data_IF_236965180335
#
_entry.id   IF_236965180335
#
_cell.length_a   1.000
_cell.length_b   1.000
_cell.length_c   1.000
_cell.angle_alpha   90.00
_cell.angle_beta   90.00
_cell.angle_gamma   90.00
#
_symmetry.space_group_name_H-M   'P 1'
#
loop_
_entity.id
_entity.type
_entity.pdbx_description
1 polymer ?
#
# COMPACT_ATOMS: atom_id res chain seq x y z
N UNK A 1 -58.39 -40.39 21.59
CA UNK A 1 -57.83 -40.35 23.15
C UNK A 1 -56.52 -40.97 22.13
N UNK A 2 -55.52 -40.42 22.06
CA UNK A 2 -54.54 -39.62 23.08
C UNK A 2 -53.47 -38.95 22.47
N UNK A 3 -53.77 -37.55 22.95
CA UNK A 3 -52.87 -36.08 22.55
C UNK A 3 -51.53 -36.85 22.48
N UNK A 4 -50.48 -35.77 22.47
CA UNK A 4 -49.04 -35.93 22.33
C UNK A 4 -48.62 -34.31 22.04
N UNK A 5 -48.44 -34.12 23.55
CA UNK A 5 -47.47 -32.91 23.68
C UNK A 5 -46.37 -32.85 23.41
N UNK A 6 -45.48 -31.72 23.28
CA UNK A 6 -43.85 -31.87 23.40
C UNK A 6 -43.31 -31.10 24.55
N UNK A 7 -42.05 -31.53 25.04
CA UNK A 7 -41.69 -31.15 26.27
C UNK A 7 -40.73 -30.12 26.23
N UNK A 8 -41.09 -29.80 27.42
CA UNK A 8 -40.13 -28.10 27.69
C UNK A 8 -38.86 -27.78 27.85
N UNK A 9 -38.66 -26.20 27.60
CA UNK A 9 -37.57 -25.84 27.69
C UNK A 9 -36.67 -25.81 28.98
N UNK A 10 -35.85 -26.01 29.44
CA UNK A 10 -34.72 -25.78 30.74
C UNK A 10 -34.55 -24.14 30.47
N UNK A 11 -34.81 -23.59 31.24
CA UNK A 11 -34.44 -22.04 31.94
C UNK A 11 -33.11 -22.28 32.77
N UNK A 12 -31.90 -21.56 32.94
CA UNK A 12 -31.10 -20.71 33.72
C UNK A 12 -30.24 -21.66 35.33
N UNK A 13 -29.39 -21.52 35.34
CA UNK A 13 -29.04 -20.53 36.64
C UNK A 13 -28.11 -18.61 35.59
N UNK A 14 -28.50 -17.27 36.32
CA UNK A 14 -27.74 -16.71 36.61
C UNK A 14 -26.88 -16.91 37.83
N UNK A 15 -25.67 -16.66 37.99
CA UNK A 15 -25.22 -16.58 39.43
C UNK A 15 -24.05 -15.14 39.22
N UNK A 16 -24.30 -14.01 40.04
CA UNK A 16 -23.83 -13.19 40.54
C UNK A 16 -22.45 -13.22 41.69
N UNK A 17 -21.46 -12.77 41.23
CA UNK A 17 -20.16 -11.92 42.40
C UNK A 17 -19.62 -12.87 43.30
N UNK A 18 -17.87 -13.29 43.31
CA UNK A 18 -17.35 -12.67 44.54
C UNK A 18 -16.06 -12.48 44.18
N UNK A 19 -16.00 -10.87 44.58
CA UNK A 19 -14.09 -10.09 44.48
C UNK A 19 -13.71 -11.19 45.75
N UNK A 20 -12.53 -11.49 45.73
CA UNK A 20 -11.02 -12.01 46.31
C UNK A 20 -9.97 -11.24 45.62
N UNK A 21 -9.12 -10.33 46.12
CA UNK A 21 -7.95 -9.51 45.62
C UNK A 21 -6.87 -11.03 45.94
N UNK A 22 -5.82 -10.95 45.10
CA UNK A 22 -4.32 -11.47 45.10
C UNK A 22 -3.43 -10.04 44.29
N UNK A 23 -2.61 -9.66 45.27
CA UNK A 23 -1.97 -9.26 44.90
C UNK A 23 -0.46 -9.57 44.50
N UNK A 24 -0.32 -9.93 43.03
CA UNK A 24 0.96 -10.42 42.49
C UNK A 24 1.68 -9.53 41.78
N UNK A 25 2.93 -9.32 41.96
CA UNK A 25 3.61 -8.18 41.50
C UNK A 25 4.42 -9.49 40.17
N UNK A 26 4.04 -9.62 39.19
CA UNK A 26 4.45 -10.08 38.04
C UNK A 26 4.66 -8.72 37.43
N UNK A 27 6.17 -8.64 36.68
CA UNK A 27 6.58 -7.74 35.59
C UNK A 27 6.60 -8.48 34.23
N UNK A 28 5.09 -8.82 33.57
CA UNK A 28 5.46 -8.72 32.40
C UNK A 28 5.72 -7.95 31.50
N UNK A 29 7.05 -7.99 31.15
CA UNK A 29 7.73 -7.14 29.55
C UNK A 29 6.63 -7.90 28.61
N UNK A 30 5.68 -6.64 28.04
CA UNK A 30 4.86 -6.86 26.81
C UNK A 30 5.43 -6.54 25.39
N UNK A 31 5.49 -7.31 24.77
CA UNK A 31 5.53 -7.36 23.01
C UNK A 31 5.19 -6.44 22.81
N UNK A 32 5.98 -5.53 22.12
CA UNK A 32 5.35 -3.97 21.10
C UNK A 32 5.34 -4.46 19.71
N UNK A 33 4.66 -5.58 19.12
CA UNK A 33 4.37 -5.82 17.80
C UNK A 33 3.48 -4.92 17.12
N UNK A 34 3.77 -4.71 15.41
CA UNK A 34 2.71 -4.02 14.98
C UNK A 34 1.59 -4.72 14.43
N UNK A 35 0.33 -4.02 14.59
CA UNK A 35 -0.72 -4.30 14.10
C UNK A 35 -1.05 -5.11 13.26
N UNK A 36 -1.87 -6.39 12.84
CA UNK A 36 -1.56 -7.05 12.13
C UNK A 36 -2.40 -6.62 11.13
N UNK A 37 -2.00 -6.88 9.73
CA UNK A 37 -2.35 -6.10 8.22
C UNK A 37 -3.51 -6.69 8.26
N UNK A 38 -4.97 -6.44 7.78
CA UNK A 38 -6.10 -6.82 7.82
C UNK A 38 -6.08 -8.05 6.97
N UNK A 39 -6.61 -8.97 7.33
CA UNK A 39 -6.55 -10.29 6.65
C UNK A 39 -7.28 -9.94 5.15
N UNK A 40 -7.16 -10.00 4.21
CA UNK A 40 -7.87 -9.60 2.68
C UNK A 40 -8.49 -10.55 2.93
N UNK A 41 -10.28 -10.28 3.48
CA UNK A 41 -10.70 -11.56 3.27
C UNK A 41 -11.09 -11.64 1.42
N UNK A 42 -10.46 -12.59 1.21
CA UNK A 42 -10.15 -13.46 -0.18
C UNK A 42 -11.66 -13.69 -0.64
N UNK A 43 -12.33 -14.31 -0.03
CA UNK A 43 -14.20 -13.76 -0.33
C UNK A 43 -14.33 -12.25 -0.71
N UNK A 44 -14.11 -12.06 -1.80
CA UNK A 44 -14.42 -10.76 -2.05
C UNK A 44 -13.35 -9.13 -2.41
N UNK A 45 -12.07 -10.35 -2.83
CA UNK A 45 -10.86 -9.56 -3.02
C UNK A 45 -10.83 -8.98 -4.43
N UNK A 46 -11.74 -9.06 -5.10
CA UNK A 46 -11.97 -8.57 -6.34
C UNK A 46 -12.37 -7.06 -5.57
N UNK A 47 -11.24 -5.60 -6.01
CA UNK A 47 -12.26 -4.24 -5.87
C UNK A 47 -13.59 -4.36 -6.05
N UNK A 48 -14.08 -3.83 -5.34
CA UNK A 48 -15.90 -4.34 -5.53
C UNK A 48 -16.18 -3.09 -7.10
N UNK A 49 -16.35 -4.00 -7.62
CA UNK A 49 -16.65 -3.23 -9.23
C UNK A 49 -18.12 -2.95 -8.92
N UNK A 50 -18.76 -2.34 -10.21
CA UNK A 50 -20.18 -2.04 -9.56
C UNK A 50 -20.85 -3.11 -10.53
N UNK A 51 -20.19 -4.12 -10.20
CA UNK A 51 -20.68 -5.28 -10.62
C UNK A 51 -22.21 -5.55 -10.90
N UNK A 52 -22.80 -5.93 -12.37
CA UNK A 52 -24.21 -6.12 -11.55
C UNK A 52 -24.80 -7.37 -10.77
N UNK A 53 -24.17 -8.20 -10.90
CA UNK A 53 -24.12 -9.69 -9.96
C UNK A 53 -23.39 -9.16 -8.23
N UNK A 54 -23.81 -9.58 -7.45
CA UNK A 54 -23.21 -9.44 -6.20
C UNK A 54 -22.90 -10.57 -5.14
N UNK A 55 -24.10 -11.17 -5.14
CA UNK A 55 -23.87 -12.82 -5.01
C UNK A 55 -25.25 -13.66 -5.78
N UNK A 56 -23.98 -14.68 -6.22
CA UNK A 56 -24.43 -15.46 -7.48
C UNK A 56 -25.98 -15.97 -7.10
N UNK A 57 -26.27 -15.93 -5.87
CA UNK A 57 -27.76 -16.48 -5.54
C UNK A 57 -29.06 -15.56 -5.02
N UNK A 58 -28.14 -14.88 -4.99
CA UNK A 58 -29.76 -13.38 -4.77
C UNK A 58 -30.37 -13.14 -6.06
N UNK A 59 -31.37 -13.43 -5.66
CA UNK A 59 -33.08 -13.27 -6.80
C UNK A 59 -32.97 -11.94 -7.08
N UNK A 60 -32.59 -10.53 -6.36
CA UNK A 60 -32.27 -9.34 -6.60
C UNK A 60 -31.84 -8.99 -7.69
N UNK A 61 -31.12 -9.83 -8.83
CA UNK A 61 -30.84 -9.54 -9.97
C UNK A 61 -31.80 -9.12 -10.88
N UNK A 62 -32.64 -8.88 -10.82
CA UNK A 62 -33.72 -8.31 -11.75
C UNK A 62 -34.52 -6.57 -11.82
N UNK A 63 -33.87 -6.01 -10.52
CA UNK A 63 -34.81 -4.93 -9.89
C UNK A 63 -33.69 -3.58 -10.16
N UNK A 64 -32.89 -3.64 -10.53
CA UNK A 64 -31.70 -2.36 -11.22
C UNK A 64 -32.18 -1.84 -12.17
N UNK A 65 -33.03 -1.33 -12.34
CA UNK A 65 -34.06 -0.44 -13.63
C UNK A 65 -33.26 1.09 -12.83
N UNK A 66 -32.20 1.03 -12.83
CA UNK A 66 -31.66 2.75 -12.78
C UNK A 66 -30.91 3.26 -13.61
N UNK A 67 -31.94 4.30 -14.23
CA UNK A 67 -31.32 5.07 -15.35
C UNK A 67 -29.77 5.63 -15.18
N UNK A 68 -28.93 5.44 -16.35
CA UNK A 68 -27.68 5.81 -15.33
C UNK A 68 -28.08 7.98 -15.77
N UNK A 69 -27.66 8.36 -14.58
CA UNK A 69 -28.10 9.57 -14.85
C UNK A 69 -26.61 10.11 -15.71
N UNK A 70 -27.01 10.57 -16.63
CA UNK A 70 -26.19 10.98 -17.19
C UNK A 70 -25.13 12.21 -16.64
N UNK A 71 -23.91 12.26 -16.47
CA UNK A 71 -22.79 12.85 -15.52
C UNK A 71 -22.86 14.28 -16.49
N UNK A 72 -23.47 14.07 -17.92
CA UNK A 72 -23.27 15.66 -18.64
C UNK A 72 -23.93 16.78 -18.26
N UNK A 73 -25.89 15.83 -17.67
CA UNK A 73 -26.16 16.96 -17.45
C UNK A 73 -26.24 17.73 -16.02
N UNK A 74 -25.64 17.48 -14.93
CA UNK A 74 -25.39 18.09 -13.99
C UNK A 74 -24.15 18.82 -14.30
N UNK A 75 -23.20 18.64 -15.04
CA UNK A 75 -22.06 19.55 -15.81
C UNK A 75 -22.89 21.29 -15.51
N UNK A 76 -23.89 21.40 -15.60
CA UNK A 76 -24.63 22.64 -16.13
C UNK A 76 -24.92 23.80 -15.05
N UNK A 77 -24.93 23.02 -13.52
CA UNK A 77 -24.82 24.07 -12.51
C UNK A 77 -23.95 23.76 -11.45
N UNK A 78 -23.62 24.50 -11.14
CA UNK A 78 -21.77 24.77 -10.41
C UNK A 78 -21.82 24.68 -9.18
N UNK A 79 -22.95 23.94 -8.76
CA UNK A 79 -23.09 23.51 -7.15
C UNK A 79 -22.78 22.39 -6.93
N UNK A 80 -21.48 21.87 -7.25
CA UNK A 80 -20.78 20.24 -6.52
C UNK A 80 -20.79 20.54 -5.18
N UNK A 81 -22.06 20.18 -4.22
CA UNK A 81 -21.88 19.83 -2.68
C UNK A 81 -21.14 18.29 -3.18
N UNK A 82 -19.74 18.66 -2.81
CA UNK A 82 -18.75 17.42 -2.95
C UNK A 82 -19.50 16.09 -1.91
N UNK A 83 -20.46 16.67 -1.15
CA UNK A 83 -21.49 15.98 -0.27
C UNK A 83 -22.33 14.92 -1.10
N UNK A 84 -22.33 13.70 -0.75
CA UNK A 84 -22.73 12.72 -1.88
C UNK A 84 -22.45 12.26 -2.58
N UNK A 85 -20.74 11.90 -3.11
CA UNK A 85 -20.20 11.61 -3.21
C UNK A 85 -20.31 9.88 -2.84
N UNK A 86 -19.85 8.60 -3.20
CA UNK A 86 -19.34 8.53 -4.60
C UNK A 86 -21.17 8.78 -5.57
N UNK A 87 -22.13 8.47 -5.10
CA UNK A 87 -23.44 8.28 -5.51
C UNK A 87 -23.84 9.91 -6.09
N UNK A 88 -23.54 10.59 -6.41
CA UNK A 88 -23.93 12.12 -6.74
C UNK A 88 -23.35 11.73 -8.72
N UNK A 89 -21.82 11.18 -8.30
CA UNK A 89 -21.25 10.70 -9.83
C UNK A 89 -21.74 9.46 -10.58
N UNK A 90 -21.47 8.37 -9.83
CA UNK A 90 -21.58 6.88 -10.02
C UNK A 90 -22.34 6.26 -9.89
N UNK A 91 -23.83 6.33 -10.42
CA UNK A 91 -25.61 6.35 -10.16
C UNK A 91 -25.40 4.71 -9.76
N UNK A 92 -24.51 3.79 -10.05
CA UNK A 92 -24.17 2.59 -10.23
C UNK A 92 -23.78 2.14 -8.78
N UNK A 93 -23.32 3.00 -8.01
CA UNK A 93 -22.77 2.92 -6.49
C UNK A 93 -23.75 3.01 -5.33
N UNK A 94 -24.70 2.31 -5.29
CA UNK A 94 -25.76 2.17 -4.11
C UNK A 94 -25.34 2.14 -2.88
N UNK A 95 -25.74 2.70 -2.22
CA UNK A 95 -25.70 2.99 -0.47
C UNK A 95 -25.39 1.55 -0.08
N UNK A 96 -25.86 0.47 -0.02
CA UNK A 96 -25.50 -0.90 0.22
C UNK A 96 -23.77 -1.55 -0.73
N UNK A 97 -23.89 -1.26 -1.75
CA UNK A 97 -22.81 -1.44 -2.13
C UNK A 97 -21.23 -0.81 -1.74
N UNK A 98 -21.70 0.23 -1.38
CA UNK A 98 -20.64 1.03 -0.42
C UNK A 98 -20.02 0.93 1.09
N UNK A 99 -21.38 0.48 1.94
CA UNK A 99 -21.42 -0.37 2.57
C UNK A 99 -20.58 -1.63 2.49
N UNK A 100 -20.72 -2.70 1.91
CA UNK A 100 -20.24 -3.75 1.27
C UNK A 100 -18.86 -3.86 1.08
N UNK A 101 -18.08 -2.65 0.12
CA UNK A 101 -16.75 -2.89 0.35
C UNK A 101 -15.76 -2.24 0.73
N UNK A 102 -17.01 -1.29 2.45
CA UNK A 102 -15.78 -0.61 3.35
C UNK A 102 -15.56 0.08 2.77
N UNK A 103 -15.68 1.34 1.54
CA UNK A 103 -14.84 2.50 1.46
C UNK A 103 -14.98 3.30 2.40
N UNK A 104 -15.84 3.46 3.32
CA UNK A 104 -16.28 4.49 4.14
C UNK A 104 -15.57 3.96 5.33
N UNK A 105 -16.11 3.03 5.49
CA UNK A 105 -15.94 2.63 7.00
C UNK A 105 -14.38 2.04 7.17
N UNK A 106 -13.79 1.91 7.04
CA UNK A 106 -11.76 1.86 6.62
C UNK A 106 -11.26 3.69 6.43
N UNK A 107 -12.20 4.42 6.38
CA UNK A 107 -11.08 6.13 6.23
C UNK A 107 -11.22 6.02 8.13
N UNK A 108 -10.25 7.44 8.47
CA UNK A 108 -9.75 7.48 9.67
C UNK A 108 -11.18 7.51 10.29
N UNK A 109 -11.24 7.06 11.55
CA UNK A 109 -12.67 7.62 11.83
C UNK A 109 -11.92 7.96 13.61
N UNK A 110 -10.61 8.26 14.00
CA UNK A 110 -9.88 8.14 15.09
C UNK A 110 -9.82 10.04 15.23
N UNK A 111 -10.66 10.80 15.97
CA UNK A 111 -10.51 12.43 16.21
C UNK A 111 -9.49 13.04 16.91
N UNK A 112 -8.17 11.86 17.29
CA UNK A 112 -7.08 11.81 17.90
C UNK A 112 -6.01 11.97 16.42
N UNK A 113 -6.52 11.40 14.92
CA UNK A 113 -5.31 11.09 14.22
C UNK A 113 -5.96 12.64 12.96
N UNK A 114 -5.00 13.02 12.80
CA UNK A 114 -4.78 14.56 11.49
C UNK A 114 -4.86 13.96 10.69
N UNK A 115 -5.82 14.25 9.82
CA UNK A 115 -5.67 14.02 8.17
C UNK A 115 -4.35 15.09 7.31
N UNK A 116 -3.93 14.51 6.91
CA UNK A 116 -2.29 15.74 6.06
C UNK A 116 -2.20 15.51 5.08
N UNK A 117 -2.42 16.87 4.14
CA UNK A 117 -1.67 16.42 2.75
C UNK A 117 -1.21 17.47 2.48
N UNK A 118 0.11 16.70 2.20
CA UNK A 118 1.81 17.20 1.47
C UNK A 118 1.38 17.07 -0.13
N UNK A 119 1.92 18.06 -0.59
CA UNK A 119 1.92 18.60 -2.10
C UNK A 119 3.44 18.89 -2.45
N UNK A 120 3.62 18.39 -3.50
CA UNK A 120 4.81 18.18 -4.47
C UNK A 120 4.59 19.11 -5.90
N UNK A 121 4.85 20.40 -6.00
CA UNK A 121 4.23 20.55 -7.40
C UNK A 121 5.74 20.67 -8.41
N UNK A 122 5.61 20.18 -9.54
CA UNK A 122 6.12 19.90 -10.42
C UNK A 122 6.15 20.79 -12.04
N UNK A 123 7.14 21.61 -11.87
CA UNK A 123 7.01 22.61 -12.61
C UNK A 123 6.66 22.61 -14.25
N UNK A 124 6.32 23.35 -15.16
CA UNK A 124 6.40 23.13 -16.92
C UNK A 124 8.02 22.99 -17.48
N UNK A 125 9.03 23.06 -17.00
CA UNK A 125 10.40 23.09 -17.29
C UNK A 125 10.50 21.71 -16.05
N UNK A 126 10.14 20.91 -15.93
CA UNK A 126 10.06 19.31 -15.46
C UNK A 126 11.06 19.72 -14.05
N UNK A 127 11.60 21.15 -13.25
CA UNK A 127 12.25 21.07 -12.10
C UNK A 127 11.04 21.01 -11.43
N UNK A 128 11.21 20.20 -9.87
CA UNK A 128 10.64 20.73 -8.98
C UNK A 128 10.77 21.90 -7.98
N UNK A 129 9.35 22.03 -7.25
CA UNK A 129 9.59 23.73 -6.23
C UNK A 129 9.90 23.15 -5.02
N UNK A 130 11.25 23.78 -4.41
CA UNK A 130 11.51 22.99 -3.23
C UNK A 130 10.97 23.34 -1.83
N UNK A 131 11.11 22.57 -1.04
CA UNK A 131 10.59 22.40 -0.25
C UNK A 131 10.52 23.60 1.06
N UNK A 132 9.84 24.61 1.00
CA UNK A 132 9.07 25.98 1.15
C UNK A 132 9.07 25.77 2.71
N UNK A 133 8.96 26.61 3.70
CA UNK A 133 8.11 26.83 5.30
C UNK A 133 7.15 27.30 4.58
N UNK A 134 7.04 28.35 4.03
CA UNK A 134 5.81 29.09 2.98
C UNK A 134 4.71 28.34 3.00
N UNK A 135 4.82 26.98 2.85
CA UNK A 135 4.03 26.09 2.44
C UNK A 135 4.21 24.89 2.94
N UNK A 136 3.19 24.86 4.18
CA UNK A 136 3.39 23.73 4.93
C UNK A 136 2.54 22.57 4.57
N UNK A 137 2.23 21.57 4.69
CA UNK A 137 1.39 20.34 4.89
C UNK A 137 -0.41 21.19 5.45
N UNK A 138 -1.13 20.78 4.64
CA UNK A 138 -2.56 20.73 4.79
C UNK A 138 -3.20 20.23 5.78
N UNK A 139 -3.17 20.64 7.51
CA UNK A 139 -3.39 19.97 8.43
C UNK A 139 -5.12 20.03 7.89
N UNK A 140 -5.93 19.06 7.84
CA UNK A 140 -7.45 19.05 7.88
C UNK A 140 -8.18 18.81 9.39
N UNK A 141 -8.90 20.06 9.23
CA UNK A 141 -9.60 19.92 10.51
C UNK A 141 -11.26 19.88 9.64
N UNK A 142 -12.34 19.54 10.92
CA UNK A 142 -13.71 19.21 10.21
C UNK A 142 -13.91 21.33 10.07
N UNK A 143 -13.70 21.73 10.68
CA UNK A 143 -14.55 22.81 10.55
C UNK A 143 -13.50 24.04 9.58
N UNK A 144 -12.54 23.34 8.95
CA UNK A 144 -11.92 24.17 8.07
C UNK A 144 -12.14 23.45 6.25
N UNK A 145 -13.56 22.64 6.43
CA UNK A 145 -13.78 21.68 5.11
C UNK A 145 -13.92 22.69 3.64
N UNK A 146 -14.31 23.68 4.24
CA UNK A 146 -15.06 24.66 3.29
C UNK A 146 -13.75 25.70 2.78
N UNK A 147 -12.72 25.93 3.30
CA UNK A 147 -11.57 26.32 2.89
C UNK A 147 -10.72 25.59 2.05
N UNK A 148 -10.57 24.14 2.59
CA UNK A 148 -9.89 23.35 1.80
C UNK A 148 -10.63 23.07 0.52
N UNK A 149 -11.84 22.67 0.77
CA UNK A 149 -12.59 22.83 -0.85
C UNK A 149 -12.63 23.68 -1.54
N UNK A 150 -12.28 25.40 -1.50
CA UNK A 150 -11.76 26.14 -2.43
C UNK A 150 -10.41 26.36 -2.94
N UNK A 151 -9.85 25.85 -1.69
CA UNK A 151 -8.28 25.20 -2.13
C UNK A 151 -8.17 24.23 -3.09
N UNK A 152 -8.75 23.11 -3.20
CA UNK A 152 -8.85 22.02 -4.29
C UNK A 152 -9.46 22.43 -5.63
N UNK A 153 -10.37 23.41 -5.38
CA UNK A 153 -10.93 23.97 -6.60
C UNK A 153 -10.02 24.63 -7.17
N UNK A 154 -9.27 25.53 -6.42
CA UNK A 154 -8.31 26.73 -7.45
C UNK A 154 -7.24 25.42 -8.30
N UNK A 155 -7.14 25.84 -9.60
CA UNK A 155 -6.28 25.21 -10.82
C UNK A 155 -4.67 26.20 -10.65
N UNK A 156 -4.10 24.70 -10.23
CA UNK A 156 -2.37 25.93 -9.87
C UNK A 156 -2.38 25.84 -11.57
N UNK A 157 -1.61 27.05 -11.69
CA UNK A 157 -1.17 27.62 -12.76
C UNK A 157 0.28 27.31 -12.91
N UNK A 158 0.87 27.22 -14.20
CA UNK A 158 2.60 26.98 -14.21
C UNK A 158 2.71 25.44 -13.62
N UNK A 159 2.07 24.56 -13.71
CA UNK A 159 2.38 23.39 -13.01
C UNK A 159 1.87 22.42 -14.14
N UNK A 160 3.15 21.39 -14.59
CA UNK A 160 3.09 19.88 -14.96
C UNK A 160 2.14 19.60 -14.47
N UNK A 161 2.63 19.10 -13.20
CA UNK A 161 2.67 18.20 -11.97
C UNK A 161 2.20 18.33 -10.56
N UNK A 162 0.96 18.21 -10.27
CA UNK A 162 0.76 18.25 -8.88
C UNK A 162 0.61 16.60 -7.93
N UNK A 163 1.90 16.91 -7.04
CA UNK A 163 0.98 15.51 -6.27
C UNK A 163 0.83 15.76 -4.96
N UNK A 164 -0.38 14.74 -4.58
CA UNK A 164 -0.95 15.21 -3.73
C UNK A 164 -0.97 14.09 -2.18
N UNK A 165 0.09 14.00 -1.27
CA UNK A 165 -0.23 12.34 -0.55
C UNK A 165 -1.02 12.94 0.42
N UNK A 166 -1.72 12.11 1.05
CA UNK A 166 -2.52 12.14 1.80
C UNK A 166 -2.20 11.18 3.16
N UNK A 167 -2.20 11.50 4.40
CA UNK A 167 -1.97 10.87 5.48
C UNK A 167 -3.45 10.55 6.15
N UNK A 168 -3.95 9.93 6.48
CA UNK A 168 -5.18 9.49 7.68
C UNK A 168 -6.61 9.89 6.79
N UNK A 169 -6.58 9.12 5.77
CA UNK A 169 -7.77 9.85 4.69
C UNK A 169 -8.88 9.92 5.57
N UNK A 170 -9.82 11.24 5.91
CA UNK A 170 -11.04 11.17 6.61
C UNK A 170 -12.10 10.88 5.32
N UNK A 171 -13.66 10.67 5.61
CA UNK A 171 -14.45 10.42 4.64
C UNK A 171 -14.79 11.64 4.15
N UNK A 172 -14.69 12.97 4.74
CA UNK A 172 -15.29 14.00 4.03
C UNK A 172 -13.99 15.07 2.63
N UNK A 173 -12.67 14.41 3.52
CA UNK A 173 -11.66 14.39 2.27
C UNK A 173 -11.56 13.29 1.09
N UNK A 174 -12.07 12.11 1.26
CA UNK A 174 -12.24 10.81 0.71
C UNK A 174 -13.38 11.83 -0.78
N UNK A 175 -14.51 12.18 0.23
CA UNK A 175 -15.28 13.07 -0.83
C UNK A 175 -14.97 14.10 -1.86
N UNK A 176 -14.42 14.97 -1.89
CA UNK A 176 -13.82 16.02 -2.04
C UNK A 176 -12.99 16.18 -3.17
N UNK A 177 -11.76 14.93 -3.02
CA UNK A 177 -11.25 14.59 -3.93
C UNK A 177 -11.99 13.31 -4.81
N UNK A 178 -12.44 12.54 -4.55
CA UNK A 178 -13.59 11.90 -5.62
C UNK A 178 -14.39 13.02 -6.22
N UNK A 179 -14.79 13.98 -5.62
CA UNK A 179 -15.50 14.83 -6.67
C UNK A 179 -15.14 15.74 -7.38
N UNK A 180 -14.03 16.29 -6.70
CA UNK A 180 -12.82 17.34 -7.55
C UNK A 180 -12.34 16.17 -8.67
N UNK A 181 -11.81 15.22 -8.72
CA UNK A 181 -11.39 14.79 -9.93
C UNK A 181 -12.32 13.84 -10.33
N UNK A 182 -12.91 13.27 -10.29
CA UNK A 182 -14.22 12.51 -10.94
C UNK A 182 -13.36 11.33 -10.45
N UNK A 183 -13.14 10.87 -9.49
CA UNK A 183 -12.05 9.64 -8.94
C UNK A 183 -13.18 8.68 -9.18
N UNK A 184 -13.04 7.30 -10.34
CA UNK A 184 -14.24 6.39 -9.56
C UNK A 184 -13.61 5.74 -8.33
N UNK A 185 -14.62 5.12 -7.11
CA UNK A 185 -14.58 4.51 -6.21
C UNK A 185 -13.43 3.83 -5.78
N UNK A 186 -13.54 2.80 -6.94
CA UNK A 186 -12.88 1.78 -7.13
C UNK A 186 -11.47 1.96 -6.74
N UNK A 187 -10.74 3.27 -6.95
CA UNK A 187 -9.48 3.40 -6.11
C UNK A 187 -9.51 4.08 -4.80
N UNK A 188 -10.37 4.32 -3.99
CA UNK A 188 -10.34 4.40 -2.66
C UNK A 188 -10.81 2.76 -2.19
N UNK A 189 -11.79 2.30 -2.44
CA UNK A 189 -12.03 0.96 -2.13
C UNK A 189 -10.21 0.00 -2.07
N UNK A 190 -10.02 0.05 -3.29
CA UNK A 190 -8.45 -0.37 -3.56
C UNK A 190 -7.45 -0.30 -2.62
N UNK A 191 -7.27 1.07 -2.18
CA UNK A 191 -6.51 1.93 -1.26
C UNK A 191 -6.63 1.39 -0.26
N UNK A 192 -7.87 1.49 0.50
CA UNK A 192 -8.64 1.75 1.96
C UNK A 192 -8.73 -0.17 2.32
N UNK A 193 -8.50 -0.84 1.43
CA UNK A 193 -9.01 -2.43 2.07
C UNK A 193 -7.45 -3.48 1.35
N UNK A 194 -5.88 -2.51 1.18
CA UNK A 194 -5.30 -3.05 0.20
C UNK A 194 -5.26 -4.14 -1.02
N UNK A 195 -6.27 -3.58 -1.74
CA UNK A 195 -6.61 -5.03 -2.86
C UNK A 195 -5.38 -4.68 -3.87
N UNK A 196 -4.25 -5.45 -4.24
CA UNK A 196 -3.09 -4.69 -5.55
C UNK A 196 -4.30 -4.69 -6.53
N UNK A 197 -4.16 -3.51 -7.41
CA UNK A 197 -5.00 -3.14 -8.55
C UNK A 197 -4.27 -1.99 -9.63
N UNK A 198 -4.63 -2.28 -11.11
CA UNK A 198 -3.77 -2.10 -11.96
C UNK A 198 -4.91 -1.50 -12.87
N UNK A 199 -5.21 -0.09 -13.46
CA UNK A 199 -6.73 -0.14 -13.99
C UNK A 199 -6.50 1.51 -14.71
N UNK A 200 -6.81 1.27 -15.95
CA UNK A 200 -7.19 2.84 -16.80
C UNK A 200 -8.47 3.24 -17.10
N UNK A 201 -9.02 4.26 -16.63
CA UNK A 201 -10.29 4.63 -16.48
C UNK A 201 -10.20 6.27 -17.39
N UNK A 202 -12.06 6.50 -17.45
CA UNK A 202 -11.96 7.86 -18.15
C UNK A 202 -11.31 8.25 -19.42
N UNK A 203 -11.00 7.11 -20.20
CA UNK A 203 -9.92 7.65 -21.56
C UNK A 203 -10.97 8.08 -22.57
N UNK A 204 -10.67 9.17 -22.81
CA UNK A 204 -11.74 10.41 -23.84
C UNK A 204 -10.24 11.15 -24.09
N UNK A 205 -10.36 10.59 -25.67
CA UNK A 205 -9.30 10.76 -26.79
C UNK A 205 -9.66 12.78 -26.60
N UNK A 206 -7.94 12.71 -26.91
CA UNK A 206 -7.37 14.72 -26.55
C UNK A 206 -8.00 14.94 -25.48
N UNK A 207 -8.57 14.54 -24.46
CA UNK A 207 -9.13 15.40 -22.94
C UNK A 207 -8.09 14.78 -22.06
N UNK A 208 -7.75 13.12 -22.08
CA UNK A 208 -7.02 12.84 -20.41
C UNK A 208 -7.49 11.51 -20.46
N UNK A 209 -7.24 10.93 -19.40
CA UNK A 209 -7.68 9.44 -18.66
C UNK A 209 -7.06 9.23 -17.42
N UNK A 210 -7.64 8.51 -16.42
CA UNK A 210 -7.03 8.26 -15.16
C UNK A 210 -6.00 6.63 -15.57
N UNK A 211 -5.53 6.49 -14.34
CA UNK A 211 -4.48 5.54 -14.00
C UNK A 211 -4.43 5.61 -12.81
N UNK A 212 -4.05 4.01 -12.29
CA UNK A 212 -4.46 3.72 -10.70
C UNK A 212 -3.53 2.53 -10.81
N UNK A 213 -2.56 2.40 -9.77
CA UNK A 213 -1.66 1.22 -9.29
C UNK A 213 -1.84 1.54 -7.58
N UNK A 214 -2.20 0.65 -7.19
CA UNK A 214 -2.27 -0.25 -5.84
C UNK A 214 -1.56 -1.36 -5.51
N UNK A 215 -0.13 -0.91 -4.84
CA UNK A 215 0.84 -2.22 -4.83
C UNK A 215 1.02 -2.18 -3.38
N UNK A 216 1.47 -3.99 -3.34
CA UNK A 216 1.51 -4.65 -1.62
C UNK A 216 3.42 -4.84 -1.92
N UNK A 217 3.99 -4.24 -1.14
CA UNK A 217 5.57 -4.96 -1.35
C UNK A 217 5.96 -5.02 0.13
N UNK A 218 7.07 -5.24 0.47
CA UNK A 218 7.96 -6.11 1.12
C UNK A 218 8.49 -4.43 1.61
N UNK A 219 8.74 -4.20 3.34
CA UNK A 219 10.21 -3.54 3.60
C UNK A 219 10.39 -3.76 4.76
N UNK A 220 11.90 -2.92 4.87
CA UNK A 220 12.04 -3.43 6.43
C UNK A 220 11.79 -2.32 7.53
N UNK A 221 11.76 -2.59 8.52
CA UNK A 221 11.36 -1.94 9.55
C UNK A 221 12.73 -2.21 11.27
N UNK A 222 13.19 -1.54 11.83
CA UNK A 222 13.98 -1.14 12.92
C UNK A 222 12.78 -1.55 14.04
N UNK A 223 13.39 -2.28 14.80
CA UNK A 223 12.25 -2.90 16.00
C UNK A 223 12.55 -1.47 16.96
N UNK A 224 12.96 -0.69 17.23
CA UNK A 224 13.15 0.49 17.82
C UNK A 224 12.55 1.98 18.03
N UNK A 225 11.63 1.21 16.64
CA UNK A 225 10.92 2.49 15.63
C UNK A 225 9.57 1.88 16.02
N UNK A 226 9.34 -0.24 15.59
CA UNK A 226 8.22 -0.64 15.93
C UNK A 226 7.51 -0.45 17.38
N UNK A 227 8.66 -0.34 18.37
CA UNK A 227 8.41 -0.81 20.01
C UNK A 227 8.07 0.89 20.26
N UNK A 228 8.25 2.01 20.09
CA UNK A 228 8.34 3.12 20.39
C UNK A 228 6.86 3.52 20.61
N UNK A 229 5.99 2.84 19.29
CA UNK A 229 4.55 3.55 19.03
C UNK A 229 3.25 2.07 19.15
N UNK A 230 3.85 1.25 20.00
CA UNK A 230 2.88 0.30 20.57
C UNK A 230 2.46 0.54 21.75
N UNK A 231 1.23 1.48 22.22
CA UNK A 231 0.56 1.06 23.45
C UNK A 231 -0.72 0.50 23.63
N UNK A 232 -1.01 -0.41 22.33
CA UNK A 232 -2.02 -0.98 22.45
C UNK A 232 -1.93 -2.33 22.66
N UNK A 233 -2.87 -2.71 23.19
CA UNK A 233 -3.28 -4.02 23.78
C UNK A 233 -4.58 -4.97 23.00
N UNK A 234 -4.00 -6.01 22.76
CA UNK A 234 -4.88 -6.75 21.96
C UNK A 234 -4.58 -8.77 22.49
N UNK A 235 -5.01 -9.35 23.23
CA UNK A 235 -4.60 -10.52 23.86
C UNK A 235 -5.54 -11.13 22.44
N UNK A 236 -5.28 -12.32 21.79
CA UNK A 236 -6.21 -13.21 21.28
C UNK A 236 -5.73 -14.38 21.01
N UNK A 237 -5.45 -15.00 21.98
CA UNK A 237 -5.16 -16.59 22.02
C UNK A 237 -6.37 -17.49 20.67
N UNK A 238 -6.15 -17.25 19.77
CA UNK A 238 -6.86 -18.18 18.87
C UNK A 238 -5.97 -19.04 17.75
N UNK A 239 -6.33 -19.88 17.14
CA UNK A 239 -5.32 -21.00 16.65
C UNK A 239 -4.15 -20.71 15.93
N UNK A 240 -3.31 -20.98 15.73
CA UNK A 240 -1.87 -20.84 15.28
C UNK A 240 -1.86 -21.40 13.74
N UNK A 241 -2.80 -20.73 12.56
CA UNK A 241 -2.89 -20.77 11.44
C UNK A 241 -1.38 -19.85 10.71
N UNK A 242 -0.65 -20.59 10.10
CA UNK A 242 0.84 -19.61 9.51
C UNK A 242 -0.02 -18.19 8.90
N UNK A 243 -0.08 -17.68 9.34
CA UNK A 243 -0.55 -16.09 8.72
C UNK A 243 0.98 -15.36 7.82
N UNK A 244 0.79 -15.41 6.51
CA UNK A 244 1.67 -15.17 5.74
C UNK A 244 2.01 -13.53 5.34
N UNK A 245 0.62 -13.09 6.25
CA UNK A 245 0.68 -11.50 5.97
C UNK A 245 1.30 -10.59 7.49
N UNK A 246 1.60 -11.28 8.36
CA UNK A 246 2.19 -11.11 9.91
C UNK A 246 3.76 -10.78 9.23
N UNK A 247 4.04 -9.62 10.24
CA UNK A 247 5.46 -9.21 10.01
C UNK A 247 6.42 -10.49 10.37
N UNK A 248 7.57 -10.75 9.36
CA UNK A 248 8.53 -11.35 9.75
C UNK A 248 9.59 -11.20 11.14
N UNK A 249 9.73 -11.30 12.51
CA UNK A 249 11.47 -10.52 12.80
C UNK A 249 11.85 -11.21 12.43
N UNK A 250 13.61 -11.10 12.19
CA UNK A 250 14.73 -11.00 11.68
C UNK A 250 15.82 -11.16 12.92
N UNK A 251 15.93 -12.01 13.11
CA UNK A 251 17.27 -12.00 14.37
C UNK A 251 18.56 -12.04 13.51
N UNK A 252 19.24 -11.22 13.76
CA UNK A 252 21.22 -11.05 13.09
C UNK A 252 21.54 -11.35 14.64
N UNK A 253 21.56 -13.17 14.51
CA UNK A 253 22.54 -13.47 14.98
C UNK A 253 24.41 -13.00 14.82
N UNK A 254 24.82 -13.10 16.29
CA UNK A 254 25.96 -12.79 15.67
C UNK A 254 27.12 -14.02 14.78
N UNK A 255 27.80 -13.94 13.35
CA UNK A 255 28.07 -15.18 13.03
C UNK A 255 29.24 -14.63 13.51
N UNK A 256 29.55 -15.77 14.49
CA UNK A 256 31.13 -15.64 14.94
C UNK A 256 31.86 -16.66 13.77
N UNK A 257 32.65 -15.73 13.06
CA UNK A 257 33.44 -16.63 11.87
C UNK A 257 34.55 -17.11 12.62
N UNK A 258 35.42 -18.43 13.14
CA UNK A 258 36.19 -18.53 13.42
C UNK A 258 37.20 -18.70 12.51
N UNK A 259 38.09 -17.75 12.58
CA UNK A 259 39.38 -17.65 11.53
C UNK A 259 40.11 -18.64 12.35
N UNK A 260 40.69 -19.62 11.98
CA UNK A 260 41.84 -20.61 12.61
C UNK A 260 43.21 -19.93 11.76
N UNK A 261 43.96 -19.09 12.09
CA UNK A 261 45.29 -18.82 11.03
C UNK A 261 45.95 -17.31 11.64
N UNK A 262 46.82 -17.23 12.18
CA UNK A 262 47.42 -16.14 11.87
C UNK A 262 47.60 -14.76 11.57
N UNK A 263 47.58 -13.77 12.55
CA UNK A 263 48.54 -12.55 12.25
C UNK A 263 48.02 -11.99 11.18
N UNK A 264 47.23 -11.01 10.92
CA UNK A 264 47.06 -10.16 10.57
C UNK A 264 45.40 -8.97 10.39
N UNK A 265 45.61 -8.03 11.56
CA UNK A 265 43.80 -7.72 12.05
C UNK A 265 42.72 -7.44 10.85
N UNK A 266 41.88 -8.58 10.45
CA UNK A 266 40.47 -7.31 10.09
C UNK A 266 40.30 -6.57 11.06
N UNK A 267 39.63 -5.54 11.18
CA UNK A 267 38.81 -4.62 11.81
C UNK A 267 37.31 -5.09 11.09
N UNK A 268 36.56 -5.96 11.78
CA UNK A 268 35.59 -6.34 11.18
C UNK A 268 34.11 -5.54 12.49
N UNK A 269 33.69 -4.13 12.03
CA UNK A 269 32.87 -4.02 12.62
C UNK A 269 31.37 -4.67 13.13
N UNK A 270 31.49 -4.87 13.86
CA UNK A 270 30.42 -5.88 14.38
C UNK A 270 29.08 -4.47 14.84
N UNK A 271 28.24 -4.58 14.15
CA UNK A 271 27.47 -3.34 14.44
C UNK A 271 26.28 -4.52 15.44
N UNK A 272 26.32 -4.09 16.28
CA UNK A 272 24.81 -4.80 17.03
C UNK A 272 23.73 -4.03 16.54
N UNK A 273 23.13 -4.84 15.50
CA UNK A 273 21.99 -4.18 14.78
C UNK A 273 20.89 -4.58 15.14
N UNK A 274 20.12 -3.78 15.97
CA UNK A 274 18.56 -3.97 16.51
C UNK A 274 18.14 -4.88 15.78
N UNK A 275 17.16 -5.92 16.36
CA UNK A 275 15.90 -6.22 15.60
C UNK A 275 15.46 -5.89 14.44
N UNK A 276 15.03 -6.33 13.65
CA UNK A 276 14.73 -5.67 12.12
C UNK A 276 12.94 -6.72 11.30
N UNK A 277 12.05 -6.19 11.67
CA UNK A 277 10.78 -6.88 10.76
C UNK A 277 10.75 -6.73 9.43
N UNK A 278 10.35 -7.49 8.78
CA UNK A 278 10.06 -7.84 7.45
C UNK A 278 8.25 -7.01 7.49
N UNK A 279 7.89 -6.00 6.74
CA UNK A 279 6.30 -5.44 6.97
C UNK A 279 5.89 -5.51 5.09
N UNK A 280 4.90 -6.30 5.30
CA UNK A 280 4.05 -5.45 4.15
C UNK A 280 3.64 -4.09 3.85
N UNK A 281 4.31 -3.34 2.99
CA UNK A 281 3.82 -2.15 2.96
C UNK A 281 2.62 -1.74 2.05
N UNK A 282 2.18 -0.72 1.55
CA UNK A 282 1.13 -0.05 0.68
C UNK A 282 1.83 0.82 -0.20
N UNK A 283 1.84 0.72 -1.53
CA UNK A 283 1.81 2.17 -2.29
C UNK A 283 0.27 2.12 -3.43
N UNK A 284 0.03 3.60 -2.79
CA UNK A 284 -1.67 3.34 -3.68
C UNK A 284 -1.49 5.01 -4.08
N UNK A 285 -1.47 4.50 -5.77
CA UNK A 285 -0.89 5.73 -6.74
C UNK A 285 -2.81 5.53 -7.82
N UNK A 286 -3.35 7.22 -7.51
CA UNK A 286 -4.36 7.02 -8.52
C UNK A 286 -3.80 8.63 -9.60
N UNK A 287 -3.66 8.78 -10.78
CA UNK A 287 -3.08 9.85 -11.61
C UNK A 287 -4.08 10.03 -12.75
N UNK A 288 -4.40 11.00 -12.57
CA UNK A 288 -5.39 12.18 -13.44
C UNK A 288 -4.40 12.82 -14.41
N UNK A 289 -4.43 11.94 -15.80
CA UNK A 289 -3.16 12.15 -16.69
C UNK A 289 -4.50 13.60 -17.81
N UNK A 290 -3.88 14.72 -17.89
CA UNK A 290 -4.07 15.42 -19.03
C UNK A 290 -3.30 15.28 -20.47
N UNK A 291 -4.30 15.73 -21.40
CA UNK A 291 -4.13 15.76 -22.72
C UNK A 291 -3.11 17.22 -22.84
N UNK A 292 -3.54 18.23 -21.79
CA UNK A 292 -2.78 19.57 -21.76
C UNK A 292 -1.45 19.36 -21.26
N UNK A 293 -0.47 20.36 -21.71
CA UNK A 293 1.13 20.32 -21.02
C UNK A 293 0.61 20.75 -19.36
N UNK A 294 -0.50 21.34 -18.98
CA UNK A 294 -0.65 21.62 -17.35
C UNK A 294 -1.89 20.88 -17.34
N UNK A 295 -1.56 20.68 -15.58
CA UNK A 295 -2.78 19.98 -14.24
C UNK A 295 -2.84 18.81 -14.54
N UNK A 296 -1.56 17.81 -14.67
CA UNK A 296 -1.82 16.18 -14.44
C UNK A 296 -1.64 16.36 -12.51
N UNK A 297 -2.34 15.48 -12.54
CA UNK A 297 -2.50 15.26 -10.59
C UNK A 297 -2.25 13.73 -9.82
N UNK A 298 -1.15 13.51 -9.60
CA UNK A 298 -0.68 12.42 -8.68
C UNK A 298 -1.53 12.50 -7.17
N UNK A 299 -2.65 11.65 -6.79
CA UNK A 299 -2.97 11.82 -5.88
C UNK A 299 -2.65 9.99 -5.32
N UNK A 300 -1.85 10.31 -3.84
CA UNK A 300 -1.20 9.13 -3.08
C UNK A 300 -2.50 8.68 -1.17
N UNK A 301 -2.94 7.53 -1.41
CA UNK A 301 -3.59 7.19 0.11
C UNK A 301 -2.23 6.83 1.00
N UNK A 302 -2.43 7.04 2.66
CA UNK A 302 -1.13 6.70 3.65
C UNK A 302 -2.53 6.27 4.62
N UNK A 303 -1.90 5.17 4.72
CA UNK A 303 -2.88 4.51 6.09
C UNK A 303 -2.13 4.94 7.57
N UNK A 304 -3.10 5.26 8.93
CA UNK A 304 -2.52 5.83 9.44
C UNK A 304 -1.14 5.28 10.60
N UNK A 305 -1.24 6.28 11.67
CA UNK A 305 0.42 5.77 12.11
C UNK A 305 0.30 3.91 12.76
N UNK A 306 -0.81 3.64 13.43
CA UNK A 306 -1.18 2.45 14.01
C UNK A 306 -0.86 1.47 13.22
N UNK A 307 -0.90 1.46 11.84
CA UNK A 307 -0.46 0.47 10.80
C UNK A 307 0.88 0.41 10.69
N UNK A 308 1.59 1.69 11.40
CA UNK A 308 3.42 1.70 10.87
C UNK A 308 3.97 1.32 9.96
N UNK A 309 3.22 2.32 8.26
CA UNK A 309 3.35 2.31 6.78
C UNK A 309 4.27 3.08 6.77
N UNK A 310 3.98 3.17 5.63
CA UNK A 310 5.37 4.63 4.82
C UNK A 310 4.16 5.94 5.02
N UNK A 311 4.21 6.75 5.35
CA UNK A 311 3.47 8.15 5.70
C UNK A 311 3.60 8.83 4.85
N UNK A 312 2.95 9.57 4.37
CA UNK A 312 2.72 10.55 3.30
C UNK A 312 4.07 11.81 3.29
N UNK A 313 4.39 12.23 4.36
CA UNK A 313 5.44 13.01 4.61
C UNK A 313 6.92 12.45 4.23
N UNK A 314 6.79 10.34 4.64
CA UNK A 314 7.98 9.90 4.33
C UNK A 314 7.81 9.86 2.59
N UNK A 315 7.40 9.73 1.79
CA UNK A 315 6.89 9.52 0.86
C UNK A 315 7.40 10.84 0.15
N UNK A 316 6.89 12.36 0.22
CA UNK A 316 7.05 13.62 0.37
C UNK A 316 8.45 13.65 -0.01
N UNK A 317 9.29 13.57 0.77
CA UNK A 317 10.92 13.48 1.14
C UNK A 317 10.84 12.44 0.10
N UNK A 318 10.58 11.11 -0.06
CA UNK A 318 11.39 10.77 -1.50
C UNK A 318 11.12 11.06 -2.66
N UNK A 319 9.47 11.87 -2.92
CA UNK A 319 9.96 12.41 -4.60
C UNK A 319 10.13 13.33 -4.73
N UNK A 320 10.60 14.48 -3.76
CA UNK A 320 11.53 15.50 -3.38
C UNK A 320 12.88 15.07 -4.33
N UNK A 321 13.53 14.00 -3.31
CA UNK A 321 14.52 13.53 -3.45
C UNK A 321 14.99 12.93 -5.00
N UNK A 322 13.76 12.27 -5.77
CA UNK A 322 13.63 11.75 -7.25
C UNK A 322 13.68 13.26 -7.93
N UNK A 323 13.46 14.42 -7.61
CA UNK A 323 13.75 15.62 -8.38
C UNK A 323 14.85 16.54 -8.24
N UNK A 324 15.64 15.95 -7.30
CA UNK A 324 17.29 16.20 -6.44
C UNK A 324 17.95 15.07 -7.77
N UNK A 325 17.62 14.18 -7.86
CA UNK A 325 18.36 13.01 -8.79
C UNK A 325 19.05 13.56 -10.08
N UNK A 326 19.99 13.59 -10.20
CA UNK A 326 20.54 14.46 -11.74
C UNK A 326 19.93 13.43 -12.93
N UNK A 327 19.70 11.60 -12.23
CA UNK A 327 19.39 11.02 -13.54
C UNK A 327 17.90 11.22 -13.54
N UNK A 328 17.37 11.40 -13.23
CA UNK A 328 15.55 11.72 -12.87
C UNK A 328 15.40 12.72 -13.53
N UNK A 329 16.32 14.24 -13.38
CA UNK A 329 16.09 15.51 -13.42
C UNK A 329 16.36 15.68 -14.69
N UNK A 330 17.22 15.28 -15.43
CA UNK A 330 17.26 14.94 -16.88
C UNK A 330 16.33 14.13 -17.80
N UNK A 331 15.29 13.28 -17.15
CA UNK A 331 14.45 12.49 -17.61
C UNK A 331 13.45 13.65 -17.79
N UNK A 332 13.07 14.14 -16.48
CA UNK A 332 12.05 15.34 -16.60
C UNK A 332 11.92 16.50 -17.54
N UNK A 333 13.31 16.95 -17.36
CA UNK A 333 13.78 18.28 -18.18
C UNK A 333 13.51 17.89 -19.89
N UNK A 334 13.95 16.46 -20.47
CA UNK A 334 13.91 16.03 -21.71
C UNK A 334 12.62 15.94 -22.15
N UNK A 335 11.64 14.82 -21.38
CA UNK A 335 10.31 14.59 -21.30
C UNK A 335 9.20 15.20 -20.85
N UNK A 336 8.29 15.81 -21.35
CA UNK A 336 7.33 16.66 -20.67
C UNK A 336 5.84 15.45 -19.89
N UNK A 337 6.43 14.21 -20.27
CA UNK A 337 5.58 13.14 -19.59
C UNK A 337 5.41 12.99 -18.21
N UNK A 338 4.27 13.83 -17.33
CA UNK A 338 3.89 13.43 -15.70
C UNK A 338 3.95 12.25 -15.67
N UNK A 339 3.99 11.08 -16.24
CA UNK A 339 4.05 9.50 -15.62
C UNK A 339 5.48 9.22 -15.67
N UNK A 340 6.36 9.92 -15.73
CA UNK A 340 7.80 9.35 -15.18
C UNK A 340 7.69 9.77 -13.83
N UNK A 341 7.33 10.86 -13.26
CA UNK A 341 7.66 11.11 -11.73
C UNK A 341 6.15 9.63 -11.34
N UNK A 342 5.58 9.32 -11.89
CA UNK A 342 4.71 8.22 -11.49
C UNK A 342 5.62 6.89 -11.43
N UNK A 343 6.17 6.75 -12.19
CA UNK A 343 7.46 5.60 -12.32
C UNK A 343 8.83 5.87 -11.64
N UNK A 344 8.91 7.10 -11.51
CA UNK A 344 9.76 7.09 -10.21
C UNK A 344 9.64 6.72 -9.11
N UNK A 345 8.10 7.36 -8.82
CA UNK A 345 7.81 6.87 -7.64
C UNK A 345 7.65 5.13 -7.37
N UNK A 346 7.48 4.42 -8.26
CA UNK A 346 7.41 3.05 -8.27
C UNK A 346 9.03 2.32 -7.97
N UNK A 347 10.23 3.15 -8.24
CA UNK A 347 11.52 2.63 -7.82
C UNK A 347 11.31 2.51 -6.13
N UNK A 348 10.76 3.28 -5.31
CA UNK A 348 10.72 3.30 -3.75
C UNK A 348 10.43 1.77 -3.66
N UNK A 349 9.40 0.69 -4.15
CA UNK A 349 8.84 -0.83 -3.81
C UNK A 349 10.22 -1.22 -4.33
N UNK A 350 10.62 -0.81 -5.39
CA UNK A 350 12.11 -1.93 -5.70
C UNK A 350 12.81 -2.23 -4.44
N UNK A 351 13.43 -0.32 -4.25
CA UNK A 351 14.51 -0.53 -3.08
C UNK A 351 14.41 -0.80 -2.09
N UNK A 352 13.02 -1.09 -1.79
CA UNK A 352 12.03 -1.44 -0.20
C UNK A 352 12.45 -2.97 -0.31
N UNK A 353 12.35 -3.53 -1.20
CA UNK A 353 12.01 -5.22 -1.82
C UNK A 353 13.94 -5.57 -1.51
N UNK A 354 15.02 -4.53 -2.28
CA UNK A 354 16.34 -4.93 -2.26
C UNK A 354 17.00 -4.99 -1.30
N UNK A 355 16.09 -3.83 0.11
CA UNK A 355 16.69 -3.62 1.70
C UNK A 355 16.01 -5.05 2.25
N UNK A 356 15.08 -5.53 2.07
CA UNK A 356 14.09 -6.91 2.52
C UNK A 356 14.65 -7.81 2.28
N UNK A 357 15.11 -8.08 1.12
CA UNK A 357 15.76 -9.27 0.58
C UNK A 357 17.52 -9.45 1.05
N UNK A 358 18.08 -8.58 1.10
CA UNK A 358 19.05 -8.66 1.90
C UNK A 358 18.95 -8.96 3.58
N UNK A 359 18.27 -8.41 4.23
CA UNK A 359 18.34 -9.09 5.17
C UNK A 359 17.40 -10.14 6.23
N UNK A 360 16.30 -10.21 4.85
CA UNK A 360 16.17 -11.65 4.78
C UNK A 360 17.02 -12.77 4.70
N UNK A 361 18.21 -12.78 3.59
CA UNK A 361 19.04 -13.50 3.03
C UNK A 361 20.22 -13.80 4.33
N UNK A 362 20.67 -12.82 5.19
CA UNK A 362 21.18 -12.47 6.43
C UNK A 362 21.14 -13.22 7.57
N UNK A 363 19.41 -13.05 7.64
CA UNK A 363 18.91 -14.06 8.87
C UNK A 363 18.83 -15.33 8.28
N UNK A 364 18.38 -15.85 7.08
CA UNK A 364 18.40 -17.17 6.60
C UNK A 364 19.94 -18.36 6.84
N UNK A 365 20.70 -17.45 6.63
CA UNK A 365 21.97 -17.62 6.36
C UNK A 365 22.22 -18.17 8.36
N UNK A 366 22.00 -17.33 8.90
CA UNK A 366 21.91 -17.38 10.64
C UNK A 366 20.73 -18.71 10.71
N UNK A 367 19.64 -18.56 10.22
CA UNK A 367 18.91 -19.90 10.70
C UNK A 367 19.62 -21.14 10.76
N UNK A 368 20.18 -21.29 8.77
CA UNK A 368 21.44 -22.40 8.49
C UNK A 368 21.91 -23.47 9.72
N UNK A 369 22.95 -22.37 9.58
CA UNK A 369 23.80 -22.47 10.64
C UNK A 369 23.59 -22.80 12.26
N UNK A 370 22.22 -22.41 12.32
CA UNK A 370 21.74 -22.33 14.22
C UNK A 370 21.10 -23.60 13.95
N UNK A 371 20.22 -24.19 12.70
CA UNK A 371 19.44 -25.46 12.55
C UNK A 371 20.02 -26.51 12.46
N UNK A 372 21.29 -26.40 11.95
CA UNK A 372 22.09 -27.75 11.34
C UNK A 372 23.01 -27.79 13.06
N UNK A 373 23.47 -26.65 13.42
CA UNK A 373 23.78 -26.87 15.10
C UNK A 373 23.32 -27.23 16.36
N UNK A 374 21.91 -26.57 16.08
CA UNK A 374 20.84 -27.19 17.23
C UNK A 374 19.49 -27.86 16.73
N UNK A 375 19.31 -29.21 17.59
CA UNK A 375 18.16 -29.87 17.52
C UNK A 375 16.81 -29.28 17.95
N UNK A 376 16.81 -27.60 18.37
CA UNK A 376 15.64 -26.75 18.00
C UNK A 376 14.70 -26.77 17.28
N UNK A 377 13.73 -27.05 18.04
CA UNK A 377 12.60 -27.64 17.80
C UNK A 377 11.49 -25.78 17.29
N UNK A 378 12.02 -24.64 17.86
CA UNK A 378 11.48 -23.21 17.81
C UNK A 378 12.17 -22.84 16.01
N UNK A 379 13.26 -22.99 15.71
CA UNK A 379 13.66 -22.96 14.80
C UNK A 379 13.48 -23.71 13.56
N UNK A 380 13.13 -24.70 13.75
CA UNK A 380 12.11 -25.44 12.38
C UNK A 380 10.94 -24.87 12.40
N UNK A 381 10.14 -24.81 13.47
CA UNK A 381 8.82 -23.81 13.05
C UNK A 381 9.23 -22.55 12.58
N UNK A 382 10.26 -21.95 12.74
CA UNK A 382 10.53 -20.31 12.21
C UNK A 382 10.80 -20.87 10.63
N UNK A 383 11.57 -21.67 10.58
CA UNK A 383 11.79 -22.32 8.88
C UNK A 383 10.13 -22.87 8.34
N UNK A 384 9.60 -23.24 8.98
CA UNK A 384 8.03 -23.22 7.99
C UNK A 384 7.58 -22.07 7.40
N UNK A 385 7.44 -21.12 8.67
CA UNK A 385 6.89 -19.53 8.82
C UNK A 385 7.24 -19.33 7.63
N UNK A 386 9.08 -19.05 7.39
CA UNK A 386 9.42 -18.65 6.62
C UNK A 386 9.32 -18.61 4.60
N UNK A 387 9.17 -20.12 4.88
CA UNK A 387 8.64 -21.20 3.53
C UNK A 387 7.29 -20.43 2.84
N UNK A 388 6.53 -20.72 3.84
CA UNK A 388 4.88 -20.13 3.60
C UNK A 388 4.92 -18.51 3.03
N UNK A 389 5.95 -17.51 4.01
CA UNK A 389 6.00 -15.99 3.58
C UNK A 389 6.79 -16.43 2.28
N UNK A 390 7.48 -16.76 1.60
CA UNK A 390 8.09 -16.42 0.66
C UNK A 390 7.85 -17.04 -0.43
N UNK A 391 6.32 -17.68 -0.65
CA UNK A 391 5.90 -17.97 -1.21
C UNK A 391 4.64 -16.57 -1.49
N UNK A 392 3.92 -15.73 -0.38
CA UNK A 392 3.52 -15.08 -0.69
C UNK A 392 4.40 -13.58 -1.08
N UNK A 393 5.72 -13.77 -0.50
CA UNK A 393 6.63 -12.30 -1.56
C UNK A 393 6.79 -12.77 -2.67
N UNK A 394 6.96 -14.05 -3.28
CA UNK A 394 6.76 -14.28 -5.16
C UNK A 394 6.09 -13.59 -5.48
N UNK A 395 4.45 -14.14 -4.94
CA UNK A 395 3.37 -12.99 -5.45
C UNK A 395 3.51 -11.76 -5.44
N UNK A 396 3.68 -11.09 -4.33
CA UNK A 396 4.07 -9.86 -4.31
C UNK A 396 4.97 -9.30 -5.59
N UNK A 397 5.91 -9.78 -5.86
CA UNK A 397 6.70 -9.32 -6.51
C UNK A 397 6.64 -9.28 -8.20
N UNK A 398 5.62 -10.64 -7.82
CA UNK A 398 5.12 -10.95 -9.58
C UNK A 398 3.63 -9.61 -9.61
N UNK A 399 3.26 -9.16 -8.93
CA UNK A 399 2.26 -8.27 -8.91
C UNK A 399 2.93 -6.93 -9.09
N UNK A 400 3.93 -6.69 -8.74
CA UNK A 400 5.11 -5.35 -8.68
C UNK A 400 5.33 -5.63 -10.22
N UNK A 401 5.51 -6.50 -11.26
CA UNK A 401 5.70 -6.70 -11.92
C UNK A 401 4.76 -6.49 -13.18
N UNK A 402 3.56 -7.34 -13.23
CA UNK A 402 2.37 -6.84 -14.00
C UNK A 402 2.28 -5.16 -13.20
N UNK A 403 2.51 -4.26 -12.53
CA UNK A 403 2.08 -2.82 -12.17
C UNK A 403 2.83 -2.26 -13.03
N UNK A 404 4.26 -2.41 -13.09
CA UNK A 404 5.44 -1.80 -14.00
C UNK A 404 5.03 -2.12 -15.52
N UNK A 405 4.39 -3.38 -15.84
CA UNK A 405 4.18 -3.29 -17.10
C UNK A 405 3.49 -2.64 -17.44
N UNK A 406 2.18 -2.51 -16.84
CA UNK A 406 1.05 -1.96 -16.90
C UNK A 406 1.32 -0.76 -17.38
N UNK A 407 1.77 0.64 -16.85
CA UNK A 407 2.88 1.53 -16.90
C UNK A 407 3.25 1.95 -18.17
N UNK A 408 3.72 0.88 -18.80
CA UNK A 408 4.88 0.65 -19.81
C UNK A 408 3.54 0.47 -20.94
N UNK A 409 2.71 -0.02 -20.65
CA UNK A 409 1.72 -0.41 -21.89
C UNK A 409 0.43 0.17 -22.23
N UNK A 410 0.59 1.04 -20.76
CA UNK A 410 -0.70 2.12 -21.18
C UNK A 410 -0.37 4.19 -21.21
N UNK A 411 0.42 3.93 -23.04
CA UNK A 411 0.46 5.40 -22.98
C UNK A 411 0.01 6.73 -22.51
N UNK A 412 1.05 7.84 -22.28
CA UNK A 412 0.38 8.80 -21.93
C UNK A 412 -0.75 9.65 -23.02
N UNK A 413 -1.81 10.14 -22.48
CA UNK A 413 -2.59 11.40 -23.36
C UNK A 413 -2.08 12.86 -23.61
N UNK A 414 -1.02 12.91 -23.41
CA UNK A 414 -0.26 13.80 -23.04
C UNK A 414 0.33 14.27 -24.54
N UNK A 415 1.03 12.71 -25.49
CA UNK A 415 1.84 12.62 -26.42
C UNK A 415 0.41 12.53 -27.48
N UNK A 416 -0.81 12.54 -27.46
CA UNK A 416 -1.67 12.93 -28.47
C UNK A 416 -2.06 14.36 -28.70
N UNK A 417 -1.54 15.49 -27.83
CA UNK A 417 -1.50 16.91 -28.27
C UNK A 417 -0.63 17.27 -29.24
N UNK A 418 -1.25 17.87 -30.24
CA UNK A 418 -0.66 18.92 -31.33
C UNK A 418 0.55 19.40 -30.96
N UNK A 419 0.74 19.58 -29.47
CA UNK A 419 2.49 20.27 -29.36
C UNK A 419 3.76 19.27 -29.29
N UNK A 420 2.84 17.95 -29.35
CA UNK A 420 3.98 17.03 -29.74
C UNK A 420 4.10 16.62 -31.02
N UNK A 421 5.29 16.81 -31.71
CA UNK A 421 6.08 16.34 -32.89
C UNK A 421 6.04 14.75 -33.14
N UNK A 422 5.77 13.87 -34.33
CA UNK A 422 5.88 12.46 -34.41
C UNK A 422 7.46 11.97 -33.60
N UNK A 423 8.27 13.02 -34.06
CA UNK A 423 9.93 12.48 -33.41
C UNK A 423 9.23 12.19 -32.32
N UNK A 424 9.06 13.68 -31.29
CA UNK A 424 9.20 14.01 -29.79
C UNK A 424 8.23 13.17 -28.75
N UNK A 425 7.45 12.44 -30.20
CA UNK A 425 6.26 11.26 -29.47
C UNK A 425 6.68 9.75 -29.38
N UNK A 426 7.90 9.58 -30.07
CA UNK A 426 9.00 8.06 -30.26
C UNK A 426 9.84 7.97 -29.71
N UNK A 427 10.02 9.43 -29.35
CA UNK A 427 11.34 9.60 -28.36
C UNK A 427 11.22 9.70 -26.28
N UNK A 428 9.64 9.79 -26.38
CA UNK A 428 9.18 9.98 -25.32
C UNK A 428 9.01 8.77 -24.84
N UNK A 429 8.46 8.35 -26.29
CA UNK A 429 7.71 6.26 -26.15
C UNK A 429 8.89 5.74 -25.58
N UNK A 430 10.32 5.61 -26.61
CA UNK A 430 11.24 4.94 -26.72
C UNK A 430 12.10 5.19 -24.80
N UNK A 431 12.33 6.15 -24.45
CA UNK A 431 12.53 6.89 -23.37
C UNK A 431 11.26 5.84 -21.92
N UNK A 432 10.38 5.84 -21.73
CA UNK A 432 9.67 5.51 -21.30
C UNK A 432 9.41 3.70 -20.93
N UNK A 433 9.82 3.55 -22.11
CA UNK A 433 10.01 1.81 -22.62
C UNK A 433 11.40 1.65 -21.80
N UNK A 434 11.90 2.16 -22.12
CA UNK A 434 13.68 1.76 -21.38
C UNK A 434 13.72 1.91 -20.14
N UNK A 435 12.87 3.00 -19.09
CA UNK A 435 12.69 3.26 -17.85
C UNK A 435 11.84 1.75 -17.59
N UNK A 436 11.01 1.71 -18.21
CA UNK A 436 9.99 0.60 -17.60
C UNK A 436 11.21 -0.99 -17.97
N UNK A 437 11.70 -0.97 -18.62
CA UNK A 437 12.64 -2.40 -18.65
C UNK A 437 13.73 -2.25 -18.33
N UNK A 438 14.05 -1.42 -17.53
CA UNK A 438 15.27 -1.13 -16.50
C UNK A 438 14.76 -1.47 -15.22
N UNK A 439 13.59 -1.14 -14.68
CA UNK A 439 12.75 -1.83 -13.74
C UNK A 439 12.43 -2.66 -13.42
N UNK A 440 12.07 -3.47 -14.64
CA UNK A 440 10.98 -4.50 -14.48
C UNK A 440 12.77 -5.93 -14.75
N UNK A 441 13.99 -5.29 -15.69
CA UNK A 441 14.64 -6.28 -15.33
C UNK A 441 15.58 -6.06 -13.46
N UNK A 442 15.54 -5.38 -13.03
CA UNK A 442 15.63 -4.57 -10.97
C UNK A 442 15.15 -6.10 -10.69
N UNK A 443 13.14 -5.65 -11.47
CA UNK A 443 12.18 -6.85 -10.65
C UNK A 443 12.97 -8.34 -10.72
N UNK A 444 12.88 -8.61 -11.73
CA UNK A 444 13.46 -9.97 -12.26
C UNK A 444 15.00 -10.73 -11.22
N UNK A 445 15.21 -9.49 -11.13
CA UNK A 445 16.54 -9.63 -10.18
C UNK A 445 16.44 -10.32 -9.12
N UNK A 446 15.62 -9.19 -8.73
CA UNK A 446 14.89 -9.20 -7.14
C UNK A 446 14.00 -10.66 -7.02
N UNK A 447 13.56 -11.55 -7.86
CA UNK A 447 12.87 -12.32 -7.81
C UNK A 447 13.82 -13.74 -7.60
N UNK A 448 14.97 -13.77 -8.65
CA UNK A 448 15.76 -14.47 -8.57
C UNK A 448 16.39 -14.70 -7.46
N UNK A 449 17.02 -13.59 -6.63
CA UNK A 449 17.59 -13.55 -4.98
C UNK A 449 16.17 -13.82 -4.45
N UNK A 450 14.81 -14.08 -4.27
CA UNK A 450 13.59 -14.71 -3.68
C UNK A 450 14.03 -15.77 -3.66
N UNK A 451 14.17 -16.14 -5.04
CA UNK A 451 14.41 -18.05 -5.68
C UNK A 451 15.33 -19.24 -4.70
N UNK A 452 16.21 -18.17 -4.47
CA UNK A 452 17.40 -18.41 -4.09
C UNK A 452 17.53 -18.94 -2.62
N UNK A 453 16.92 -17.97 -1.92
CA UNK A 453 16.59 -17.60 -0.40
C UNK A 453 15.65 -18.71 -0.64
N UNK A 454 14.58 -19.61 -1.36
CA UNK A 454 13.61 -20.07 -0.89
C UNK A 454 14.38 -21.37 -1.27
N UNK A 455 15.34 -22.11 -2.44
CA UNK A 455 15.98 -23.10 -2.44
C UNK A 455 16.26 -23.35 -0.91
N UNK A 456 17.52 -22.41 -0.59
CA UNK A 456 17.93 -22.30 0.79
C UNK A 456 17.23 -22.78 1.97
N UNK A 457 15.99 -22.68 1.91
CA UNK A 457 15.12 -22.65 3.18
C UNK A 457 14.56 -24.30 2.69
N UNK A 458 14.46 -24.87 1.24
CA UNK A 458 13.84 -26.18 1.24
C UNK A 458 15.25 -27.02 1.38
N UNK A 459 16.30 -26.96 1.63
CA UNK A 459 17.55 -27.71 1.52
C UNK A 459 17.39 -27.83 3.16
N UNK A 460 17.57 -26.60 3.74
CA UNK A 460 18.15 -26.53 4.90
C UNK A 460 16.93 -27.82 5.79
N UNK A 461 15.64 -27.20 5.39
CA UNK A 461 14.56 -28.20 5.97
C UNK A 461 14.76 -29.64 5.63
N UNK A 462 15.15 -29.97 4.48
CA UNK A 462 15.03 -31.70 3.96
C UNK A 462 16.58 -32.17 4.69
N UNK A 463 17.38 -31.30 4.84
CA UNK A 463 18.63 -32.26 5.17
C UNK A 463 18.42 -32.80 6.88
N UNK A 464 17.95 -32.24 7.58
CA UNK A 464 17.28 -32.54 8.81
C UNK A 464 16.07 -33.79 9.03
N UNK A 465 15.89 -34.42 7.85
CA UNK A 465 14.83 -35.79 7.78
C UNK A 465 15.45 -36.74 7.07
N UNK A 466 16.80 -36.89 6.64
CA UNK A 466 17.75 -37.64 6.33
C UNK A 466 18.88 -38.08 7.52
N UNK A 467 18.65 -37.47 8.79
CA UNK A 467 20.03 -37.74 9.67
C UNK A 467 18.89 -38.63 11.04
N UNK A 468 17.63 -38.93 10.82
CA UNK A 468 16.75 -39.54 12.05
C UNK A 468 16.59 -40.74 11.36
#
# INVERSE_FOLDING_TARGET
MTDRQPPTRLRFPQNNRHWLGHTGHGTTTHSGKPQKTPAPIYRHAAPSGPWPWMDLESEDMMTLETEPVSSQMQLAEGNYQWRGYPQSLFGNWVTERVKRCKMVDNCSKDSLEKCRIYYVDVLENGKFKPPSDDNPPLDVNEQDLAHLWGQLQTKPTGLRLRVLLIDNLKHPVLQMLGTRYIIEPFFFTSSLNWIPSRYQEEVVKQKGDHITVTLLFVRTVSWEKAVASSQNKHNFEDEKAIDTQESLSLRSGRVLSFVVGSVSRPKFLVHSSAEKYLLQDLLALHMIRTSDLSGSTIISYHPGAHWKRTTAEKLYNIVHKVGESVYWQKIFEQSKDPTFVFLAILWYALYAWDESLEHLYAHMNWLETNVLLTNDSHLTTELHTIQAQLLHYASLLEDFRKSVTFVKNTPSPILESSEFTDPARRDTNKLMHKECDNLLSEIERLAFQLKNITDLVRVSATARFDDR
#
